data_IF_613180854637
#
_entry.id   IF_613180854637
#
_cell.length_a   1.000
_cell.length_b   1.000
_cell.length_c   1.000
_cell.angle_alpha   90.00
_cell.angle_beta   90.00
_cell.angle_gamma   90.00
#
_symmetry.space_group_name_H-M   'P 1'
#
loop_
_entity.id
_entity.type
_entity.pdbx_description
1 polymer ?
#
# COMPACT_ATOMS: atom_id res chain seq x y z
N UNK A 1 -80.67 -30.93 -51.54
CA UNK A 1 -79.62 -31.23 -52.24
C UNK A 1 -79.63 -30.13 -53.33
N UNK A 2 -78.18 -29.60 -54.24
CA UNK A 2 -77.63 -29.06 -54.96
C UNK A 2 -78.10 -29.16 -56.48
N UNK A 3 -78.67 -28.01 -57.35
CA UNK A 3 -78.53 -28.48 -58.13
C UNK A 3 -77.69 -27.17 -58.71
N UNK A 4 -76.62 -27.72 -59.79
CA UNK A 4 -75.67 -27.04 -60.54
C UNK A 4 -76.71 -25.61 -61.52
N UNK A 5 -75.93 -24.60 -61.38
CA UNK A 5 -76.25 -23.06 -62.14
C UNK A 5 -76.52 -23.76 -63.51
N UNK A 6 -75.90 -24.80 -64.34
CA UNK A 6 -76.21 -25.06 -65.39
C UNK A 6 -77.47 -25.87 -65.78
N UNK A 7 -78.08 -26.87 -64.74
CA UNK A 7 -79.42 -27.12 -63.87
C UNK A 7 -80.74 -26.44 -63.73
N UNK A 8 -80.11 -25.55 -63.15
CA UNK A 8 -81.29 -23.70 -63.20
C UNK A 8 -81.28 -23.49 -64.24
N UNK A 9 -80.29 -23.24 -65.50
CA UNK A 9 -80.88 -22.42 -66.71
C UNK A 9 -81.36 -23.34 -67.38
N UNK A 10 -80.99 -24.70 -67.67
CA UNK A 10 -81.91 -25.76 -67.97
C UNK A 10 -83.39 -25.65 -68.09
N UNK A 11 -83.53 -25.72 -66.28
CA UNK A 11 -84.81 -25.91 -65.82
C UNK A 11 -85.65 -24.23 -65.72
N UNK A 12 -84.75 -23.51 -65.85
CA UNK A 12 -85.47 -22.05 -66.28
C UNK A 12 -86.07 -22.35 -67.75
N UNK A 13 -85.00 -22.01 -68.27
CA UNK A 13 -85.55 -22.51 -70.28
C UNK A 13 -86.79 -23.40 -70.40
N UNK A 14 -86.71 -24.46 -69.81
CA UNK A 14 -87.63 -25.50 -69.97
C UNK A 14 -89.02 -24.77 -69.38
N UNK A 15 -89.21 -24.26 -68.56
CA UNK A 15 -90.23 -23.68 -67.94
C UNK A 15 -90.60 -22.27 -68.68
N UNK A 16 -89.91 -21.58 -69.53
CA UNK A 16 -89.89 -20.57 -70.30
C UNK A 16 -90.42 -21.20 -71.60
N UNK A 17 -89.82 -21.75 -72.17
CA UNK A 17 -90.18 -22.69 -73.25
C UNK A 17 -91.72 -23.46 -73.55
N UNK A 18 -92.02 -24.49 -71.79
CA UNK A 18 -93.16 -24.90 -71.85
C UNK A 18 -94.51 -23.48 -71.65
N UNK A 19 -94.12 -22.54 -71.00
CA UNK A 19 -94.82 -21.65 -70.58
C UNK A 19 -95.40 -20.85 -71.75
N UNK A 20 -94.07 -20.79 -72.98
CA UNK A 20 -94.35 -19.86 -74.46
C UNK A 20 -95.59 -21.10 -75.29
N UNK A 21 -94.96 -22.27 -75.13
CA UNK A 21 -95.49 -23.19 -76.13
C UNK A 21 -97.21 -23.84 -75.82
N UNK A 22 -97.41 -23.62 -74.42
CA UNK A 22 -99.06 -23.70 -73.89
C UNK A 22 -99.41 -21.97 -73.75
N UNK A 23 -98.98 -20.87 -74.03
CA UNK A 23 -99.34 -19.95 -74.30
C UNK A 23 -100.86 -20.06 -75.57
N UNK A 24 -100.54 -20.53 -76.61
CA UNK A 24 -101.47 -20.70 -77.74
C UNK A 24 -102.91 -21.11 -76.85
N UNK A 25 -102.72 -21.99 -76.07
CA UNK A 25 -104.18 -23.42 -75.58
C UNK A 25 -104.62 -21.97 -74.79
N UNK A 26 -104.04 -21.86 -73.98
CA UNK A 26 -104.34 -20.45 -73.04
C UNK A 26 -105.35 -19.39 -73.64
N UNK A 27 -104.90 -18.95 -74.48
CA UNK A 27 -105.56 -17.50 -75.75
C UNK A 27 -106.82 -17.97 -76.15
N UNK A 28 -106.61 -19.20 -76.48
CA UNK A 28 -107.92 -20.23 -77.44
C UNK A 28 -109.15 -20.21 -76.27
N UNK A 29 -108.58 -20.23 -75.53
CA UNK A 29 -110.20 -20.40 -74.35
C UNK A 29 -110.70 -19.21 -74.26
N UNK A 30 -110.64 -17.97 -74.68
CA UNK A 30 -110.79 -16.77 -75.04
C UNK A 30 -111.94 -16.37 -75.96
N UNK A 31 -112.03 -16.81 -76.78
CA UNK A 31 -112.84 -16.76 -77.93
C UNK A 31 -112.93 -15.90 -78.46
N UNK A 32 -111.64 -15.00 -78.93
CA UNK A 32 -111.12 -14.36 -80.16
C UNK A 32 -111.10 -14.88 -81.40
N UNK A 33 -111.39 -13.70 -82.25
CA UNK A 33 -111.36 -14.00 -83.80
C UNK A 33 -109.90 -14.75 -84.63
N UNK A 34 -110.09 -15.66 -85.45
CA UNK A 34 -109.17 -16.18 -85.73
C UNK A 34 -107.59 -15.46 -86.21
N UNK A 35 -108.02 -14.36 -86.47
CA UNK A 35 -106.65 -13.43 -87.14
C UNK A 35 -106.07 -12.58 -85.80
N UNK A 36 -107.00 -12.34 -84.77
CA UNK A 36 -106.46 -11.53 -83.47
C UNK A 36 -105.93 -12.93 -82.30
N UNK A 37 -106.72 -13.95 -82.53
CA UNK A 37 -105.65 -14.82 -81.30
C UNK A 37 -104.49 -15.40 -81.55
N UNK A 38 -103.99 -15.11 -83.07
CA UNK A 38 -102.72 -15.02 -83.68
C UNK A 38 -101.65 -14.33 -83.33
N UNK A 39 -101.80 -12.61 -83.05
CA UNK A 39 -101.20 -11.97 -82.50
C UNK A 39 -101.43 -11.63 -80.92
N UNK A 40 -102.24 -12.22 -80.36
CA UNK A 40 -102.30 -11.97 -79.10
C UNK A 40 -101.49 -12.90 -78.33
N UNK A 41 -101.84 -14.46 -79.03
CA UNK A 41 -101.00 -15.66 -78.78
C UNK A 41 -99.27 -15.22 -78.46
N UNK A 42 -99.06 -14.45 -79.41
CA UNK A 42 -97.35 -14.20 -79.77
C UNK A 42 -97.08 -13.14 -78.95
N UNK A 43 -98.28 -12.33 -78.50
CA UNK A 43 -97.97 -10.91 -77.64
C UNK A 43 -97.85 -11.42 -76.07
N UNK A 44 -98.78 -12.88 -75.64
CA UNK A 44 -98.74 -13.12 -74.74
C UNK A 44 -97.80 -13.97 -73.99
N UNK A 45 -97.05 -15.16 -74.82
CA UNK A 45 -95.76 -15.76 -74.74
C UNK A 45 -95.16 -14.93 -74.94
N UNK A 46 -95.06 -14.01 -76.20
CA UNK A 46 -93.63 -12.85 -75.99
C UNK A 46 -93.46 -12.20 -74.20
N UNK A 47 -94.39 -11.63 -73.76
CA UNK A 47 -94.68 -11.48 -72.32
C UNK A 47 -94.54 -11.73 -70.93
N UNK A 48 -95.11 -13.27 -71.03
CA UNK A 48 -94.54 -14.01 -70.29
C UNK A 48 -93.05 -14.63 -70.02
N UNK A 49 -92.50 -14.77 -71.57
CA UNK A 49 -90.82 -14.93 -71.83
C UNK A 49 -90.18 -13.87 -71.53
N UNK A 50 -90.48 -12.43 -71.52
CA UNK A 50 -89.50 -11.19 -70.94
C UNK A 50 -89.85 -11.53 -69.32
N UNK A 51 -90.93 -11.59 -69.03
CA UNK A 51 -91.48 -11.64 -67.34
C UNK A 51 -90.52 -12.68 -66.26
N UNK A 52 -90.68 -13.84 -66.96
CA UNK A 52 -89.64 -15.31 -66.56
C UNK A 52 -88.27 -15.21 -66.65
N UNK A 53 -88.07 -14.61 -67.58
CA UNK A 53 -86.51 -14.05 -68.13
C UNK A 53 -85.98 -13.24 -67.35
N UNK A 54 -87.02 -11.95 -66.77
CA UNK A 54 -86.49 -10.56 -65.99
C UNK A 54 -86.36 -11.44 -64.43
N UNK A 55 -87.13 -11.96 -64.23
CA UNK A 55 -87.16 -12.73 -62.72
C UNK A 55 -85.72 -13.93 -62.67
N UNK A 56 -85.92 -14.57 -63.41
CA UNK A 56 -84.51 -15.96 -63.58
C UNK A 56 -83.16 -14.43 -63.74
N UNK A 57 -82.81 -13.57 -64.50
CA UNK A 57 -81.97 -12.89 -64.86
C UNK A 57 -81.54 -12.24 -63.19
N UNK A 58 -82.87 -11.53 -62.75
CA UNK A 58 -82.49 -10.73 -61.84
C UNK A 58 -82.09 -12.07 -60.32
N UNK A 59 -82.77 -13.00 -60.01
CA UNK A 59 -82.36 -13.96 -59.01
C UNK A 59 -80.77 -14.45 -59.30
N UNK A 60 -80.76 -14.55 -60.62
CA UNK A 60 -79.27 -15.46 -61.00
C UNK A 60 -78.19 -13.92 -60.70
N UNK A 61 -78.56 -13.24 -61.39
CA UNK A 61 -77.20 -11.81 -61.35
C UNK A 61 -76.98 -11.23 -59.88
N UNK A 62 -78.32 -11.80 -58.93
CA UNK A 62 -78.18 -10.90 -57.46
C UNK A 62 -77.26 -11.52 -56.62
N UNK A 63 -76.76 -12.69 -56.42
CA UNK A 63 -75.77 -13.56 -56.04
C UNK A 63 -74.60 -13.06 -56.67
N UNK A 64 -74.35 -13.07 -57.93
CA UNK A 64 -72.90 -12.72 -58.86
C UNK A 64 -72.74 -11.16 -58.71
N UNK A 65 -73.52 -10.76 -58.23
CA UNK A 65 -73.17 -8.70 -58.25
C UNK A 65 -72.64 -8.52 -56.35
N UNK A 66 -73.27 -9.46 -55.73
CA UNK A 66 -72.85 -9.47 -54.44
C UNK A 66 -71.45 -10.20 -53.72
N UNK A 67 -71.12 -10.86 -54.60
CA UNK A 67 -70.14 -11.62 -54.54
C UNK A 67 -68.62 -10.68 -55.55
N UNK A 68 -69.49 -9.49 -56.59
CA UNK A 68 -68.57 -9.05 -56.77
C UNK A 68 -68.23 -7.64 -56.14
N UNK A 69 -69.39 -7.28 -55.24
CA UNK A 69 -69.26 -6.14 -53.95
C UNK A 69 -68.26 -6.57 -53.36
N UNK A 70 -68.70 -7.84 -53.07
CA UNK A 70 -67.23 -8.47 -51.60
C UNK A 70 -65.86 -8.53 -51.85
N UNK A 71 -66.08 -8.97 -53.48
CA UNK A 71 -64.10 -9.21 -53.94
C UNK A 71 -63.80 -7.57 -53.99
N UNK A 72 -64.50 -6.30 -54.57
CA UNK A 72 -64.50 -5.21 -55.06
C UNK A 72 -63.63 -4.44 -53.74
N UNK A 73 -64.37 -5.11 -52.81
CA UNK A 73 -64.46 -4.51 -51.16
C UNK A 73 -63.07 -5.46 -50.31
N UNK A 74 -62.61 -6.48 -50.75
CA UNK A 74 -61.52 -6.76 -49.97
C UNK A 74 -60.41 -6.32 -51.01
N UNK A 75 -60.55 -6.30 -52.28
CA UNK A 75 -59.46 -5.52 -53.23
C UNK A 75 -59.20 -4.15 -53.28
N UNK A 76 -60.16 -3.22 -51.75
CA UNK A 76 -60.21 -1.25 -51.57
C UNK A 76 -59.11 -1.84 -50.20
N UNK A 77 -59.09 -3.70 -49.65
CA UNK A 77 -58.77 -3.20 -48.11
C UNK A 77 -59.34 -3.04 -47.14
N UNK A 78 -60.84 -3.71 -47.86
CA UNK A 78 -62.18 -3.52 -46.89
C UNK A 78 -62.33 -4.73 -46.36
N UNK A 79 -62.13 -5.75 -45.63
CA UNK A 79 -62.18 -6.24 -44.68
C UNK A 79 -63.51 -6.66 -43.61
N UNK A 80 -64.13 -5.44 -43.32
CA UNK A 80 -65.29 -5.72 -42.83
C UNK A 80 -66.43 -6.20 -43.28
N UNK A 81 -66.99 -6.26 -44.20
CA UNK A 81 -67.84 -6.86 -44.92
C UNK A 81 -68.23 -7.94 -45.17
N UNK A 82 -69.39 -8.39 -44.63
CA UNK A 82 -70.00 -9.70 -44.30
C UNK A 82 -70.55 -10.06 -45.46
N UNK A 83 -70.01 -11.44 -45.75
CA UNK A 83 -70.60 -12.19 -47.28
C UNK A 83 -72.31 -12.27 -47.18
N UNK A 84 -73.25 -11.88 -47.22
CA UNK A 84 -74.68 -12.34 -47.39
C UNK A 84 -75.20 -12.60 -48.45
N UNK A 85 -74.91 -13.82 -48.61
CA UNK A 85 -75.72 -14.58 -49.87
C UNK A 85 -77.16 -14.43 -49.78
N UNK A 86 -78.55 -14.58 -50.77
CA UNK A 86 -79.49 -14.63 -50.61
C UNK A 86 -79.88 -16.36 -50.47
N UNK A 87 -80.79 -16.63 -49.56
CA UNK A 87 -80.88 -17.73 -49.44
C UNK A 87 -81.84 -18.52 -50.60
N UNK A 88 -81.11 -19.31 -51.39
CA UNK A 88 -81.93 -20.06 -51.71
C UNK A 88 -82.62 -21.65 -51.70
N UNK A 89 -83.53 -21.94 -52.29
CA UNK A 89 -84.43 -23.39 -51.89
C UNK A 89 -83.07 -24.22 -52.62
N UNK A 90 -82.31 -24.03 -53.00
CA UNK A 90 -81.80 -25.17 -53.67
C UNK A 90 -80.21 -24.38 -54.05
N UNK A 91 -79.60 -25.12 -52.96
CA UNK A 91 -77.66 -24.55 -53.51
C UNK A 91 -77.69 -24.38 -54.58
N UNK A 92 -76.41 -23.94 -55.54
CA UNK A 92 -75.74 -23.38 -56.37
C UNK A 92 -74.46 -23.12 -56.24
N UNK A 93 -73.23 -23.53 -57.38
CA UNK A 93 -71.99 -22.64 -57.38
C UNK A 93 -71.82 -21.35 -56.56
N UNK A 94 -72.88 -20.89 -56.87
CA UNK A 94 -72.84 -18.89 -56.09
C UNK A 94 -72.29 -18.85 -54.68
N UNK A 95 -73.15 -19.77 -53.89
CA UNK A 95 -72.97 -20.26 -52.42
C UNK A 95 -71.51 -20.57 -52.28
N UNK A 96 -71.17 -22.19 -53.27
CA UNK A 96 -69.64 -22.51 -52.61
C UNK A 96 -68.28 -21.33 -52.95
N UNK A 97 -68.56 -20.42 -53.73
CA UNK A 97 -67.94 -19.55 -53.95
C UNK A 97 -67.93 -18.37 -52.91
N UNK A 98 -68.97 -17.77 -52.61
CA UNK A 98 -69.01 -17.20 -51.40
C UNK A 98 -68.64 -17.96 -49.76
N UNK A 99 -68.78 -19.36 -50.17
CA UNK A 99 -67.92 -19.89 -48.63
C UNK A 99 -66.52 -19.38 -49.43
N UNK A 100 -66.10 -19.98 -50.14
CA UNK A 100 -64.57 -19.28 -50.56
C UNK A 100 -64.05 -18.41 -50.25
N UNK A 101 -64.71 -17.55 -50.89
CA UNK A 101 -64.40 -15.65 -50.55
C UNK A 101 -64.65 -15.54 -48.89
N UNK A 102 -65.32 -16.06 -48.24
CA UNK A 102 -65.58 -15.75 -47.26
C UNK A 102 -64.62 -16.69 -46.16
N UNK A 103 -63.70 -17.88 -46.34
CA UNK A 103 -62.82 -18.42 -45.74
C UNK A 103 -61.32 -17.19 -46.45
N UNK A 104 -61.30 -16.48 -47.33
CA UNK A 104 -60.27 -16.17 -48.13
C UNK A 104 -60.43 -14.82 -47.08
N UNK A 105 -61.26 -14.38 -47.06
CA UNK A 105 -61.55 -13.17 -45.78
C UNK A 105 -61.06 -13.28 -44.58
N UNK A 106 -61.50 -14.50 -44.13
CA UNK A 106 -60.90 -14.66 -42.39
C UNK A 106 -59.60 -15.05 -42.40
N UNK A 107 -59.03 -15.66 -43.20
CA UNK A 107 -57.35 -15.86 -43.74
C UNK A 107 -56.63 -14.65 -43.37
N UNK A 108 -57.51 -13.44 -44.58
CA UNK A 108 -56.69 -12.23 -44.51
C UNK A 108 -56.68 -11.64 -43.35
N UNK A 109 -57.95 -11.33 -42.41
CA UNK A 109 -58.34 -10.64 -41.49
C UNK A 109 -57.12 -11.11 -40.11
N UNK A 110 -57.25 -12.68 -40.34
CA UNK A 110 -56.05 -13.32 -39.24
C UNK A 110 -54.56 -12.84 -39.51
N UNK A 111 -54.17 -12.70 -40.83
CA UNK A 111 -53.07 -12.52 -41.51
C UNK A 111 -52.84 -10.73 -41.59
N UNK A 112 -53.91 -9.82 -41.30
CA UNK A 112 -53.61 -8.83 -40.99
C UNK A 112 -53.34 -8.23 -39.47
N UNK A 113 -54.12 -9.04 -38.78
CA UNK A 113 -54.18 -8.82 -37.28
C UNK A 113 -52.88 -9.97 -36.77
N UNK A 114 -52.25 -10.69 -37.38
CA UNK A 114 -50.87 -11.10 -36.79
C UNK A 114 -49.76 -10.42 -37.17
N UNK A 115 -50.01 -9.29 -38.42
CA UNK A 115 -48.83 -9.00 -38.72
C UNK A 115 -48.91 -7.83 -38.23
N UNK A 116 -50.09 -6.84 -37.77
CA UNK A 116 -50.42 -5.42 -36.75
C UNK A 116 -49.90 -6.22 -35.15
N UNK A 117 -50.15 -7.17 -34.40
CA UNK A 117 -49.20 -7.25 -33.40
C UNK A 117 -47.78 -7.98 -33.17
N UNK A 118 -47.41 -8.35 -34.28
CA UNK A 118 -45.69 -8.69 -34.40
C UNK A 118 -44.84 -7.65 -34.81
N UNK A 119 -45.58 -6.73 -35.81
CA UNK A 119 -44.97 -5.68 -36.13
C UNK A 119 -44.89 -4.29 -34.68
N UNK A 120 -45.95 -4.30 -34.18
CA UNK A 120 -45.60 -3.39 -32.98
C UNK A 120 -44.97 -4.27 -32.06
N UNK A 121 -45.07 -5.35 -31.42
CA UNK A 121 -44.06 -6.14 -30.66
C UNK A 121 -42.43 -5.77 -31.10
N UNK A 122 -42.33 -5.90 -32.39
CA UNK A 122 -40.95 -5.43 -33.32
C UNK A 122 -40.55 -4.47 -32.73
N UNK A 123 -41.75 -3.20 -32.87
CA UNK A 123 -41.16 -1.65 -33.22
C UNK A 123 -41.17 -1.60 -31.60
N UNK A 124 -41.94 -2.13 -30.47
CA UNK A 124 -41.13 -2.21 -29.22
C UNK A 124 -40.24 -2.92 -28.63
N UNK A 125 -40.19 -3.48 -28.66
CA UNK A 125 -38.19 -4.25 -29.03
C UNK A 125 -37.39 -3.81 -29.20
N UNK A 126 -37.38 -3.08 -30.44
CA UNK A 126 -36.16 -2.45 -31.25
C UNK A 126 -36.44 -0.94 -30.41
N UNK A 127 -37.37 -0.75 -30.34
CA UNK A 127 -37.07 0.89 -29.54
C UNK A 127 -36.64 0.36 -28.18
N UNK A 128 -36.77 -0.60 -27.08
CA UNK A 128 -36.35 -0.93 -25.70
C UNK A 128 -34.51 -1.55 -26.02
N UNK A 129 -34.30 -2.42 -27.26
CA UNK A 129 -32.76 -2.64 -27.35
C UNK A 129 -32.43 -0.93 -27.51
N UNK A 130 -32.64 0.26 -28.68
CA UNK A 130 -31.76 1.08 -28.99
C UNK A 130 -31.28 1.82 -27.70
N UNK A 131 -32.62 2.25 -26.62
CA UNK A 131 -32.42 2.42 -25.70
C UNK A 131 -31.66 1.58 -24.33
N UNK A 132 -31.08 0.71 -24.50
CA UNK A 132 -30.33 -0.41 -23.53
C UNK A 132 -29.05 -0.22 -24.42
N UNK A 133 -29.20 0.09 -25.65
CA UNK A 133 -27.90 0.05 -26.65
C UNK A 133 -27.28 1.44 -26.24
N UNK A 134 -27.88 2.65 -25.79
CA UNK A 134 -27.37 4.05 -25.14
C UNK A 134 -26.67 3.94 -23.93
N UNK A 135 -27.72 3.09 -23.19
CA UNK A 135 -27.51 3.00 -21.54
C UNK A 135 -25.89 2.26 -21.37
N UNK A 136 -25.58 1.62 -22.33
CA UNK A 136 -24.27 0.52 -22.51
C UNK A 136 -23.65 1.36 -22.70
N UNK A 137 -23.83 2.25 -23.87
CA UNK A 137 -22.64 3.14 -24.05
C UNK A 137 -22.40 3.74 -23.39
N UNK A 138 -23.32 4.65 -22.64
CA UNK A 138 -22.27 5.75 -21.25
C UNK A 138 -21.62 4.53 -20.53
N UNK A 139 -22.40 3.23 -20.26
CA UNK A 139 -21.37 2.88 -19.13
C UNK A 139 -20.57 2.87 -19.51
N UNK A 140 -19.93 2.36 -21.03
CA UNK A 140 -18.51 2.13 -21.53
C UNK A 140 -17.32 3.52 -21.33
N UNK A 141 -18.19 4.76 -21.35
CA UNK A 141 -17.74 5.76 -21.05
C UNK A 141 -17.47 6.08 -20.02
N UNK A 142 -18.22 5.33 -18.62
CA UNK A 142 -17.38 5.35 -17.06
C UNK A 142 -16.07 4.34 -17.48
N UNK A 143 -16.31 3.35 -17.66
CA UNK A 143 -15.46 2.46 -17.89
C UNK A 143 -13.82 3.02 -18.39
N UNK A 144 -14.26 3.29 -19.76
CA UNK A 144 -12.90 4.34 -20.27
C UNK A 144 -12.32 5.46 -19.20
N UNK A 145 -13.63 5.97 -18.43
CA UNK A 145 -12.41 6.88 -17.68
C UNK A 145 -11.88 6.08 -16.74
N UNK A 146 -12.40 5.31 -16.01
CA UNK A 146 -11.86 4.37 -14.83
C UNK A 146 -10.51 3.79 -15.23
N UNK A 147 -10.21 3.36 -16.66
CA UNK A 147 -9.36 2.98 -16.88
C UNK A 147 -8.07 4.15 -17.47
N UNK A 148 -8.55 5.66 -17.59
CA UNK A 148 -7.47 6.52 -17.76
C UNK A 148 -7.12 6.54 -16.23
N UNK A 149 -7.41 6.42 -15.25
CA UNK A 149 -7.26 6.40 -14.43
C UNK A 149 -6.40 5.49 -13.65
N UNK A 150 -6.99 4.25 -13.82
CA UNK A 150 -5.74 3.41 -13.93
C UNK A 150 -4.63 3.70 -14.76
N UNK A 151 -4.46 3.96 -15.96
CA UNK A 151 -3.27 3.99 -16.70
C UNK A 151 -2.38 5.55 -15.63
N UNK A 152 -2.94 6.50 -15.39
CA UNK A 152 -2.12 7.26 -14.78
C UNK A 152 -1.95 7.00 -13.46
N UNK A 153 -2.55 5.74 -12.46
CA UNK A 153 -2.25 5.49 -11.58
C UNK A 153 -1.00 4.51 -11.52
N UNK A 154 -0.73 3.93 -12.79
CA UNK A 154 0.44 3.05 -13.04
C UNK A 154 1.69 3.92 -13.64
N UNK A 155 1.38 5.07 -14.27
CA UNK A 155 2.70 6.12 -14.12
C UNK A 155 3.04 6.44 -12.74
N UNK A 156 2.54 6.59 -12.05
CA UNK A 156 2.56 7.57 -10.70
C UNK A 156 3.65 6.22 -10.09
N UNK A 157 2.53 5.20 -10.46
CA UNK A 157 3.37 3.25 -9.16
C UNK A 157 4.91 3.71 -9.65
N UNK A 158 5.23 3.73 -11.48
CA UNK A 158 6.55 4.01 -11.60
C UNK A 158 7.81 4.78 -11.61
N UNK A 159 7.04 5.68 -11.16
CA UNK A 159 8.19 6.70 -10.63
C UNK A 159 7.64 6.58 -9.36
N UNK A 160 7.39 6.67 -8.76
CA UNK A 160 7.38 6.27 -7.01
C UNK A 160 8.89 4.87 -7.07
N UNK A 161 8.29 3.45 -7.62
CA UNK A 161 9.17 2.71 -7.55
C UNK A 161 10.91 2.95 -7.94
N UNK A 162 10.65 4.16 -8.87
CA UNK A 162 11.79 4.50 -9.53
C UNK A 162 12.84 5.71 -8.23
N UNK A 163 11.99 6.52 -7.79
CA UNK A 163 12.56 7.04 -6.43
C UNK A 163 12.63 5.88 -4.87
N UNK A 164 12.00 5.30 -5.09
CA UNK A 164 12.25 4.26 -4.07
C UNK A 164 13.52 3.44 -4.39
N UNK A 165 13.79 3.35 -5.02
CA UNK A 165 14.95 2.34 -5.59
C UNK A 165 16.16 3.01 -5.65
N UNK A 166 16.13 4.50 -5.72
CA UNK A 166 17.23 5.59 -5.69
C UNK A 166 17.40 5.57 -4.14
N UNK A 167 16.45 5.65 -3.48
CA UNK A 167 16.42 5.94 -2.16
C UNK A 167 17.14 4.05 -0.74
N UNK A 168 16.66 3.53 -1.61
CA UNK A 168 16.82 2.33 -1.38
C UNK A 168 18.43 2.01 -1.08
N UNK A 169 19.22 2.18 -2.74
CA UNK A 169 20.42 2.39 -3.35
C UNK A 169 21.11 3.40 -1.98
N UNK A 170 20.98 4.51 -1.82
CA UNK A 170 21.49 5.47 -0.86
C UNK A 170 21.63 5.32 0.26
N UNK A 171 20.31 4.45 0.95
CA UNK A 171 20.43 3.88 2.44
C UNK A 171 21.82 2.84 2.11
N UNK A 172 21.46 1.91 1.14
CA UNK A 172 22.78 0.84 1.07
C UNK A 172 23.93 1.05 1.55
N UNK A 173 24.66 2.25 0.78
CA UNK A 173 25.70 3.20 0.81
C UNK A 173 26.20 3.37 1.97
N UNK A 174 24.65 4.44 2.77
CA UNK A 174 25.26 4.47 4.44
C UNK A 174 25.01 3.50 5.54
N UNK A 175 24.72 2.46 4.93
CA UNK A 175 24.74 1.25 5.94
C UNK A 175 25.93 0.95 5.84
N UNK A 176 26.59 0.39 4.67
CA UNK A 176 28.22 0.59 4.64
C UNK A 176 29.32 1.42 5.09
N UNK A 177 28.86 1.96 4.96
CA UNK A 177 29.91 3.47 5.61
C UNK A 177 29.70 3.47 7.04
N UNK A 178 28.30 3.42 7.53
CA UNK A 178 28.39 3.03 9.17
C UNK A 178 28.84 1.79 9.73
N UNK A 179 29.09 0.48 8.98
CA UNK A 179 29.56 -0.61 9.28
C UNK A 179 30.89 -0.55 9.36
N UNK A 180 32.00 0.43 8.00
CA UNK A 180 33.01 0.81 8.18
C UNK A 180 33.16 1.57 9.31
N UNK A 181 32.66 2.50 9.55
CA UNK A 181 32.97 3.35 11.23
C UNK A 181 32.92 2.49 12.34
N UNK A 182 32.24 1.77 12.52
CA UNK A 182 31.95 0.80 13.82
C UNK A 182 32.95 0.30 13.75
N UNK A 183 33.61 -0.52 12.95
CA UNK A 183 35.01 -1.18 12.89
C UNK A 183 36.47 -0.48 13.04
N UNK A 184 36.27 0.78 11.99
CA UNK A 184 37.29 1.73 12.70
C UNK A 184 37.42 1.93 13.95
N UNK A 185 35.96 2.16 14.76
CA UNK A 185 36.59 2.92 16.23
C UNK A 185 36.75 1.58 17.13
N UNK A 186 36.02 0.43 16.35
CA UNK A 186 36.22 -1.10 17.50
C UNK A 186 37.80 -0.86 17.53
N UNK A 187 38.99 -0.88 16.02
CA UNK A 187 39.98 -0.49 16.10
C UNK A 187 40.90 0.30 16.94
N UNK A 188 40.20 1.64 17.00
CA UNK A 188 40.87 2.31 17.77
C UNK A 188 40.79 2.08 19.36
N UNK A 189 39.36 1.85 19.95
CA UNK A 189 38.83 1.12 21.10
C UNK A 189 40.15 0.13 21.78
N UNK A 190 40.64 -0.64 20.41
CA UNK A 190 41.46 -2.02 20.94
C UNK A 190 42.85 -1.69 21.13
N UNK A 191 43.20 -0.39 20.16
CA UNK A 191 44.46 0.44 20.38
C UNK A 191 44.61 1.29 22.04
N UNK A 192 43.36 1.65 22.27
CA UNK A 192 43.58 2.59 23.41
C UNK A 192 43.58 1.83 24.49
N UNK A 193 43.04 0.00 24.51
CA UNK A 193 42.82 -0.95 25.64
C UNK A 193 44.30 -1.75 26.10
N UNK A 194 44.92 -1.34 24.75
CA UNK A 194 46.52 -1.64 24.99
C UNK A 194 47.15 -0.83 26.12
N UNK A 195 46.75 0.59 25.07
CA UNK A 195 47.43 1.80 25.80
C UNK A 195 46.88 1.67 27.38
N UNK A 196 45.93 1.81 27.50
CA UNK A 196 45.37 1.64 28.98
C UNK A 196 45.92 0.82 29.76
N UNK A 197 46.07 -0.79 29.63
CA UNK A 197 46.86 -1.81 29.68
C UNK A 197 48.50 -1.22 30.54
N UNK A 198 49.64 -1.15 29.24
CA UNK A 198 50.78 -0.34 29.94
C UNK A 198 50.51 -0.05 30.68
N UNK A 199 49.75 1.86 30.94
CA UNK A 199 49.99 2.71 31.70
C UNK A 199 49.48 1.63 33.29
N UNK A 200 48.77 0.90 33.47
CA UNK A 200 48.06 0.14 34.61
C UNK A 200 49.48 -0.65 34.59
N UNK A 201 49.88 -1.36 34.13
CA UNK A 201 51.26 -1.77 34.08
C UNK A 201 52.03 -1.33 34.57
N UNK A 202 52.69 -0.01 34.49
CA UNK A 202 53.73 1.11 34.83
C UNK A 202 53.16 1.30 35.76
N UNK A 203 51.90 2.19 36.02
CA UNK A 203 51.30 2.45 37.25
C UNK A 203 52.23 1.30 38.74
N UNK A 204 51.76 0.08 37.80
CA UNK A 204 51.93 -0.86 39.48
C UNK A 204 53.70 -0.95 39.37
N UNK A 205 54.51 -0.96 38.73
CA UNK A 205 55.66 -1.05 38.46
C UNK A 205 56.40 0.26 39.78
N UNK A 206 55.69 1.68 39.24
CA UNK A 206 56.19 2.24 40.27
C UNK A 206 55.89 2.62 41.52
N UNK A 207 54.26 1.96 41.86
CA UNK A 207 54.41 1.54 43.38
C UNK A 207 54.91 0.51 44.01
N UNK A 208 55.33 -0.18 43.07
CA UNK A 208 56.70 -1.15 43.66
C UNK A 208 57.35 -0.37 44.29
N UNK A 209 58.48 0.07 43.11
CA UNK A 209 59.47 1.09 43.35
C UNK A 209 59.33 2.10 44.47
N UNK A 210 57.99 2.86 45.05
CA UNK A 210 57.75 3.54 45.78
C UNK A 210 58.04 3.17 46.85
N UNK A 211 57.29 1.59 47.29
CA UNK A 211 57.56 1.29 48.37
C UNK A 211 59.38 0.78 48.57
N UNK A 212 59.73 0.00 47.72
CA UNK A 212 61.35 0.35 47.93
C UNK A 212 61.75 1.65 48.29
N UNK A 213 61.64 2.78 47.79
CA UNK A 213 61.96 4.00 48.43
C UNK A 213 61.25 4.10 50.34
N UNK A 214 60.67 4.01 50.35
CA UNK A 214 59.64 4.26 51.80
C UNK A 214 60.56 3.64 52.59
N UNK A 215 60.82 2.25 52.47
CA UNK A 215 61.80 1.12 53.10
C UNK A 215 62.86 1.83 53.28
N UNK A 216 63.78 2.78 52.01
CA UNK A 216 65.18 3.12 52.94
C UNK A 216 64.80 4.08 53.57
N UNK A 217 63.73 5.14 52.90
CA UNK A 217 63.89 6.06 54.21
C UNK A 217 63.56 5.95 55.24
N UNK A 218 62.70 5.18 55.38
CA UNK A 218 62.50 4.48 57.32
C UNK A 218 63.76 4.29 57.88
N UNK A 219 64.23 3.57 57.17
CA UNK A 219 65.85 2.88 57.06
C UNK A 219 66.82 4.19 57.67
N UNK A 220 66.59 4.98 56.54
CA UNK A 220 67.72 6.22 56.70
C UNK A 220 67.21 6.84 58.24
N UNK A 221 66.15 7.35 58.21
CA UNK A 221 65.10 7.64 59.53
C UNK A 221 66.05 7.03 61.13
N UNK A 222 65.68 5.16 61.00
CA UNK A 222 66.05 4.35 62.67
C UNK A 222 67.82 4.76 62.11
N UNK A 223 68.60 4.78 61.35
CA UNK A 223 69.70 5.37 61.65
C UNK A 223 70.10 6.85 61.73
N UNK A 224 68.90 7.79 61.68
CA UNK A 224 69.76 8.87 61.78
C UNK A 224 69.23 9.09 64.09
N UNK A 225 68.14 8.42 63.95
CA UNK A 225 68.13 8.29 65.83
C UNK A 225 69.09 7.71 66.49
N UNK A 226 69.73 6.23 66.26
CA UNK A 226 70.95 5.81 66.26
C UNK A 226 72.15 6.95 66.65
N UNK A 227 72.32 7.98 65.86
CA UNK A 227 73.16 8.59 65.86
C UNK A 227 73.05 9.83 66.82
N UNK A 228 71.94 10.32 66.46
CA UNK A 228 71.43 11.10 67.98
C UNK A 228 71.83 10.86 68.84
N UNK A 229 71.15 9.25 69.29
CA UNK A 229 71.76 8.89 70.64
C UNK A 229 72.93 8.61 71.12
N UNK A 230 73.76 8.56 70.10
CA UNK A 230 75.17 8.32 70.15
C UNK A 230 76.01 9.91 70.44
N UNK A 231 75.53 10.69 69.81
CA UNK A 231 75.57 12.29 70.19
C UNK A 231 75.31 12.15 71.18
N UNK A 232 73.93 12.55 71.97
CA UNK A 232 74.18 12.23 73.52
C UNK A 232 75.01 12.21 74.24
N UNK A 233 75.50 10.32 74.07
CA UNK A 233 76.53 10.11 74.71
C UNK A 233 77.62 10.86 75.11
N UNK A 234 78.21 11.12 73.35
CA UNK A 234 79.68 12.51 73.76
C UNK A 234 79.13 13.70 74.31
N UNK A 235 78.12 14.24 74.77
CA UNK A 235 77.87 15.24 74.75
C UNK A 235 77.60 15.14 76.51
N UNK A 236 77.75 14.14 77.05
CA UNK A 236 77.80 13.77 78.32
C UNK A 236 79.15 13.36 78.67
N UNK A 237 79.76 12.51 78.07
CA UNK A 237 81.29 12.56 78.02
C UNK A 237 82.21 13.85 78.10
N UNK A 238 81.82 14.71 77.07
CA UNK A 238 82.40 16.37 76.78
C UNK A 238 82.11 16.81 78.20
N UNK A 239 80.59 16.75 78.95
CA UNK A 239 80.44 17.68 80.37
C UNK A 239 81.09 16.83 81.34
N UNK A 240 81.52 15.76 81.53
CA UNK A 240 82.36 15.04 82.24
C UNK A 240 83.92 15.31 82.48
N UNK A 241 84.22 15.29 80.95
CA UNK A 241 85.62 15.91 81.22
C UNK A 241 85.57 17.39 81.62
N UNK A 242 84.50 18.47 81.01
CA UNK A 242 84.91 19.61 81.68
C UNK A 242 84.70 19.75 83.07
N UNK A 243 83.97 19.16 83.96
CA UNK A 243 83.65 18.76 85.34
C UNK A 243 85.15 18.18 85.90
N UNK A 244 85.57 17.16 85.52
CA UNK A 244 87.18 16.71 85.99
C UNK A 244 88.06 17.92 85.71
N UNK A 245 88.11 18.64 84.46
CA UNK A 245 88.79 19.83 84.25
C UNK A 245 88.42 21.11 85.38
N UNK A 246 87.74 21.24 85.54
CA UNK A 246 87.03 22.11 86.33
C UNK A 246 88.00 22.09 87.86
N UNK A 247 87.20 20.75 88.47
CA UNK A 247 88.01 20.37 90.02
C UNK A 247 89.59 19.74 89.82
N UNK A 248 89.84 19.48 88.43
CA UNK A 248 91.42 19.18 88.27
C UNK A 248 92.08 21.03 88.54
N UNK A 249 91.67 21.88 87.72
CA UNK A 249 92.08 23.32 88.08
C UNK A 249 91.51 24.12 89.15
N UNK A 250 90.91 23.26 90.12
CA UNK A 250 90.29 23.84 91.58
C UNK A 250 91.75 22.79 92.73
N UNK A 251 91.48 21.42 92.47
CA UNK A 251 92.90 20.72 93.10
C UNK A 251 94.45 21.57 92.72
N UNK A 252 94.08 21.89 91.71
CA UNK A 252 95.87 22.45 90.87
C UNK A 252 95.95 23.79 91.62
N UNK A 253 94.68 25.02 92.09
CA UNK A 253 95.03 26.37 92.29
C UNK A 253 95.50 25.82 93.50
N UNK A 254 94.28 25.34 94.38
CA UNK A 254 94.68 24.50 96.09
C UNK A 254 96.43 24.29 96.41
N UNK A 255 96.65 23.15 95.36
CA UNK A 255 98.13 22.88 95.51
C UNK A 255 99.08 24.20 95.28
N UNK A 256 99.30 24.99 94.46
CA UNK A 256 99.49 26.09 93.88
C UNK A 256 99.78 27.25 95.00
N UNK A 257 98.41 27.53 95.88
CA UNK A 257 98.74 28.03 96.88
C UNK A 257 99.26 27.66 97.98
N UNK A 258 98.97 26.33 98.20
CA UNK A 258 99.99 25.31 100.02
C UNK A 258 101.14 25.75 98.91
N UNK A 259 101.47 25.27 97.85
CA UNK A 259 103.07 25.32 97.47
C UNK A 259 103.95 26.94 97.52
N UNK A 260 102.92 28.14 97.46
CA UNK A 260 103.41 29.19 98.03
C UNK A 260 103.41 29.30 99.35
N UNK A 261 102.54 28.57 100.05
CA UNK A 261 102.32 29.05 101.34
C UNK A 261 103.97 28.11 102.08
N UNK A 262 104.29 27.07 101.61
CA UNK A 262 105.43 26.35 101.97
C UNK A 262 106.85 27.14 101.76
N UNK A 263 106.82 28.52 100.76
CA UNK A 263 107.69 28.98 100.88
C UNK A 263 109.01 28.81 99.84
N UNK A 264 110.17 28.87 100.19
CA UNK A 264 111.10 28.10 99.34
C UNK A 264 111.35 26.89 98.94
N UNK A 265 110.74 25.70 99.95
CA UNK A 265 110.32 24.63 99.71
C UNK A 265 109.53 24.02 98.63
N UNK A 266 108.40 25.19 98.55
CA UNK A 266 107.64 24.70 98.30
C UNK A 266 107.73 24.98 96.36
N UNK A 267 108.46 25.94 95.67
CA UNK A 267 108.76 26.12 94.34
C UNK A 267 108.88 25.40 93.38
N UNK A 268 109.51 23.77 93.22
CA UNK A 268 109.23 22.95 92.67
C UNK A 268 107.89 22.51 92.48
N UNK A 269 107.19 22.12 93.51
CA UNK A 269 105.68 21.60 93.39
C UNK A 269 105.02 23.24 92.88
N UNK A 270 104.70 23.99 93.35
CA UNK A 270 104.48 25.48 92.85
C UNK A 270 104.64 25.20 91.18
N UNK A 271 105.48 24.92 90.53
CA UNK A 271 105.85 25.11 88.93
C UNK A 271 104.90 23.83 88.65
N UNK A 272 104.66 22.59 88.93
CA UNK A 272 103.74 21.54 88.52
C UNK A 272 102.50 21.51 88.77
N UNK A 273 102.02 21.68 89.69
CA UNK A 273 100.81 22.97 89.79
C UNK A 273 100.16 23.67 88.84
N UNK A 274 101.16 24.80 88.66
CA UNK A 274 100.78 25.92 88.53
C UNK A 274 100.19 25.10 86.58
N UNK A 275 101.48 24.56 86.17
CA UNK A 275 101.74 23.13 84.80
C UNK A 275 100.20 22.51 84.60
N UNK A 276 99.46 21.74 85.92
CA UNK A 276 98.50 20.88 85.90
C UNK A 276 97.23 21.59 85.55
N UNK A 277 97.48 22.84 86.26
CA UNK A 277 96.25 24.58 86.34
C UNK A 277 96.20 24.55 84.47
N UNK A 278 97.24 25.25 83.96
CA UNK A 278 97.05 25.13 82.52
C UNK A 278 96.62 23.90 81.84
N UNK A 279 96.83 22.97 81.95
CA UNK A 279 96.22 21.96 81.40
C UNK A 279 94.84 21.63 81.37
N UNK A 280 94.81 21.60 82.87
CA UNK A 280 93.33 21.54 83.14
C UNK A 280 92.46 22.43 82.36
N UNK A 281 92.65 24.17 82.78
CA UNK A 281 92.22 24.73 81.63
C UNK A 281 92.12 24.87 80.01
N UNK A 282 93.25 23.93 79.69
CA UNK A 282 93.38 23.26 78.27
C UNK A 282 92.31 22.81 78.02
N UNK A 283 92.45 21.35 78.53
CA UNK A 283 91.17 20.93 79.00
C UNK A 283 89.70 21.09 78.95
N UNK A 284 89.08 21.74 79.68
CA UNK A 284 88.30 22.70 79.84
C UNK A 284 87.62 23.13 78.52
N UNK A 285 88.48 24.34 78.00
CA UNK A 285 88.28 25.24 76.76
C UNK A 285 88.07 23.87 75.58
N UNK A 286 89.02 22.54 75.33
CA UNK A 286 88.53 21.71 74.51
C UNK A 286 87.20 21.05 75.09
N UNK A 287 87.01 21.00 76.18
CA UNK A 287 85.54 20.65 75.93
C UNK A 287 84.28 21.31 75.63
N UNK A 288 84.57 22.15 75.73
CA UNK A 288 83.71 23.96 75.48
C UNK A 288 83.62 23.55 74.68
N UNK A 289 84.49 23.35 73.55
CA UNK A 289 84.28 23.51 72.03
C UNK A 289 83.97 22.18 70.83
N UNK A 290 84.06 21.03 72.15
CA UNK A 290 83.13 19.90 71.63
C UNK A 290 81.58 19.85 72.43
N UNK A 291 81.53 20.49 73.14
CA UNK A 291 79.92 20.44 73.44
C UNK A 291 79.65 21.69 72.48
N UNK A 292 80.46 22.46 71.52
CA UNK A 292 79.92 23.80 71.11
C UNK A 292 79.24 22.97 69.32
N UNK A 293 80.23 22.10 68.99
CA UNK A 293 80.00 21.34 68.08
C UNK A 293 79.50 20.63 67.88
N UNK A 294 78.87 19.31 69.17
CA UNK A 294 77.55 18.91 69.34
C UNK A 294 76.55 19.20 69.63
N UNK A 295 76.58 21.02 69.96
CA UNK A 295 75.26 21.64 69.66
C UNK A 295 74.74 22.09 67.97
N UNK A 296 75.69 22.39 67.87
CA UNK A 296 75.80 22.71 66.01
C UNK A 296 75.03 21.35 64.92
N UNK A 297 76.34 20.03 65.75
CA UNK A 297 75.66 19.04 65.07
C UNK A 297 74.04 18.45 65.70
N UNK A 298 73.78 18.79 66.25
CA UNK A 298 72.07 18.15 67.13
C UNK A 298 71.63 19.12 66.39
N UNK A 299 71.83 20.38 66.00
CA UNK A 299 70.84 21.15 65.34
C UNK A 299 70.22 20.83 63.77
N UNK A 300 71.63 20.49 63.13
CA UNK A 300 71.67 19.65 61.93
C UNK A 300 71.01 18.44 61.81
N UNK A 301 71.62 18.05 62.94
CA UNK A 301 70.25 16.16 62.97
C UNK A 301 68.68 16.60 63.02
N UNK A 302 68.71 17.73 64.05
CA UNK A 302 66.73 18.08 63.62
C UNK A 302 66.92 18.35 62.63
N UNK A 303 67.30 19.44 61.50
CA UNK A 303 67.34 19.57 60.50
C UNK A 303 66.85 18.57 59.66
N UNK A 304 67.18 17.53 59.80
CA UNK A 304 67.41 15.78 58.88
C UNK A 304 65.78 15.46 58.92
N UNK A 305 66.01 15.30 60.90
CA UNK A 305 64.70 14.63 61.06
C UNK A 305 63.47 15.27 60.68
N UNK A 306 63.42 16.39 60.30
CA UNK A 306 62.54 17.09 59.90
C UNK A 306 62.12 17.21 58.55
N UNK A 307 62.81 16.82 57.80
CA UNK A 307 62.99 16.82 56.32
C UNK A 307 62.81 15.22 55.87
N UNK A 308 63.33 13.96 56.95
CA UNK A 308 62.42 13.22 56.50
C UNK A 308 61.00 12.78 56.91
N UNK A 309 60.69 13.21 57.69
CA UNK A 309 59.07 13.49 58.22
C UNK A 309 58.31 14.22 57.08
N UNK A 310 58.52 15.21 56.81
CA UNK A 310 58.27 15.93 55.08
C UNK A 310 58.57 14.71 53.65
N UNK A 311 59.45 13.86 54.14
CA UNK A 311 59.69 13.55 52.33
C UNK A 311 58.69 12.26 53.16
N UNK A 312 58.73 11.99 53.77
CA UNK A 312 57.59 10.34 54.58
C UNK A 312 56.48 10.89 53.99
N UNK A 313 55.43 11.88 54.38
CA UNK A 313 54.67 12.89 54.12
C UNK A 313 54.13 12.64 52.23
N UNK A 314 55.23 13.26 52.07
CA UNK A 314 55.30 13.85 50.60
C UNK A 314 54.95 11.92 49.68
N UNK A 315 55.50 11.22 50.13
CA UNK A 315 55.70 9.80 49.87
C UNK A 315 54.16 9.05 49.53
N UNK A 316 53.58 9.36 51.05
CA UNK A 316 52.30 9.13 51.50
C UNK A 316 51.31 9.51 50.14
N UNK A 317 51.43 10.67 49.96
CA UNK A 317 50.81 11.64 48.85
C UNK A 317 50.51 10.99 47.45
N UNK A 318 52.02 10.92 47.30
CA UNK A 318 52.73 10.01 45.84
C UNK A 318 51.91 8.91 45.63
N UNK A 319 51.62 7.89 46.74
CA UNK A 319 51.35 7.10 46.81
C UNK A 319 49.72 6.89 46.52
N UNK A 320 49.27 7.37 47.04
CA UNK A 320 47.58 7.94 46.64
C UNK A 320 47.43 8.38 45.47
N UNK A 321 47.91 8.90 45.35
CA UNK A 321 48.34 9.69 43.26
C UNK A 321 48.44 8.39 42.10
N UNK A 322 49.37 7.67 42.87
CA UNK A 322 49.83 6.47 41.76
C UNK A 322 48.62 5.63 42.09
N UNK A 323 47.82 5.22 42.94
CA UNK A 323 46.87 4.28 43.16
C UNK A 323 45.42 4.87 42.50
N UNK A 324 45.39 6.44 42.47
CA UNK A 324 44.04 6.29 41.85
C UNK A 324 44.25 6.68 40.23
N UNK A 325 45.83 6.54 39.78
CA UNK A 325 46.24 6.59 38.32
C UNK A 325 45.77 5.20 38.32
N UNK A 326 46.22 4.03 38.70
CA UNK A 326 46.09 2.63 38.36
C UNK A 326 44.70 2.10 38.13
N UNK A 327 43.16 2.79 38.95
CA UNK A 327 42.29 2.60 39.11
C UNK A 327 41.72 3.36 38.03
N UNK A 328 41.86 4.05 37.51
CA UNK A 328 41.29 5.55 36.03
C UNK A 328 42.06 4.51 35.27
N UNK A 329 43.36 3.60 34.72
CA UNK A 329 43.71 3.26 33.63
C UNK A 329 42.79 1.82 33.74
N UNK A 330 42.08 1.48 34.93
CA UNK A 330 41.31 -0.02 35.04
C UNK A 330 39.84 0.55 34.55
N UNK A 331 39.33 1.71 34.88
CA UNK A 331 38.02 2.38 34.16
C UNK A 331 38.25 2.17 32.72
N UNK A 332 39.32 2.92 32.15
CA UNK A 332 39.51 3.79 30.91
C UNK A 332 39.20 1.76 30.33
N UNK A 333 39.95 0.43 30.70
CA UNK A 333 40.18 -0.73 30.34
C UNK A 333 38.38 -1.20 30.20
N UNK A 334 37.84 -0.77 31.06
CA UNK A 334 36.62 -1.70 31.23
C UNK A 334 35.24 -1.08 30.69
N UNK A 335 35.48 0.27 30.48
CA UNK A 335 35.11 1.14 29.45
C UNK A 335 34.89 0.64 27.99
N UNK A 336 36.45 0.72 27.38
CA UNK A 336 36.93 0.54 26.16
C UNK A 336 36.15 -0.89 25.71
N UNK A 337 36.28 -1.98 26.71
CA UNK A 337 36.23 -2.91 26.22
C UNK A 337 33.91 -2.81 25.56
N UNK A 338 33.76 -2.39 26.67
CA UNK A 338 32.18 -2.12 26.54
C UNK A 338 31.92 -1.52 25.18
N UNK A 339 33.08 -0.51 24.92
CA UNK A 339 33.13 0.46 23.08
C UNK A 339 33.31 -0.53 22.38
N UNK A 340 33.74 -2.00 22.63
CA UNK A 340 34.42 -2.63 21.14
C UNK A 340 33.34 -3.66 21.61
N UNK A 341 32.09 -3.90 22.46
CA UNK A 341 31.19 -4.96 22.45
C UNK A 341 30.04 -3.78 21.62
N UNK A 342 29.70 -2.85 22.13
CA UNK A 342 28.87 -1.71 20.99
C UNK A 342 29.37 -1.25 19.46
N UNK A 343 30.41 -1.33 19.01
CA UNK A 343 30.84 -0.67 18.00
C UNK A 343 30.63 -2.43 16.87
N UNK A 344 31.01 -3.71 17.48
CA UNK A 344 31.21 -4.75 17.12
C UNK A 344 29.40 -5.17 16.90
N UNK A 345 28.55 -4.67 17.52
CA UNK A 345 27.43 -4.66 17.50
C UNK A 345 26.57 -4.33 17.05
N UNK A 346 27.12 -2.62 16.23
CA UNK A 346 26.36 -1.81 15.18
C UNK A 346 27.28 -2.26 13.99
N UNK A 347 28.33 -3.12 14.16
CA UNK A 347 28.59 -3.55 12.49
C UNK A 347 27.94 -5.00 12.06
N UNK A 348 27.29 -5.84 12.86
CA UNK A 348 26.20 -6.82 12.85
C UNK A 348 24.98 -6.55 12.39
N UNK A 349 25.04 -5.00 12.86
CA UNK A 349 23.01 -4.51 12.84
C UNK A 349 23.35 -3.79 11.38
N UNK A 350 24.20 -3.98 11.30
CA UNK A 350 24.64 -3.04 10.08
C UNK A 350 24.74 -4.00 8.88
N UNK A 351 25.15 -5.13 9.20
CA UNK A 351 24.88 -6.14 8.13
C UNK A 351 23.87 -6.82 8.06
N UNK A 352 23.07 -6.89 9.06
CA UNK A 352 21.45 -7.56 8.84
C UNK A 352 20.74 -6.01 8.10
N UNK A 353 20.68 -5.04 8.19
CA UNK A 353 20.40 -3.83 7.32
C UNK A 353 20.71 -3.75 6.31
N UNK A 354 21.96 -4.45 5.80
CA UNK A 354 22.04 -4.65 4.33
C UNK A 354 21.28 -5.70 3.60
N UNK A 355 20.88 -6.77 4.58
CA UNK A 355 20.21 -7.67 4.24
C UNK A 355 18.97 -6.97 3.27
N UNK A 356 18.38 -6.44 4.89
CA UNK A 356 17.21 -6.09 4.70
C UNK A 356 16.98 -4.85 3.42
N UNK A 357 17.63 -4.23 3.11
CA UNK A 357 17.94 -3.00 1.82
C UNK A 357 18.08 -4.31 0.58
N UNK A 358 18.10 -5.77 0.45
CA UNK A 358 18.54 -6.24 -0.81
C UNK A 358 17.22 -6.49 -0.73
N UNK A 359 16.23 -6.98 0.38
CA UNK A 359 14.95 -7.67 0.29
C UNK A 359 14.06 -6.64 -0.10
N UNK A 360 13.99 -5.61 0.42
CA UNK A 360 13.18 -3.92 -0.47
C UNK A 360 13.56 -3.71 -2.06
N UNK A 361 14.65 -4.08 -2.93
CA UNK A 361 14.84 -3.75 -3.90
C UNK A 361 14.41 -4.67 -4.45
N UNK A 362 14.06 -6.50 -4.13
CA UNK A 362 13.33 -7.09 -4.75
C UNK A 362 12.00 -7.08 -4.82
N UNK A 363 11.24 -6.16 -3.71
CA UNK A 363 9.70 -6.03 -3.60
C UNK A 363 9.63 -4.79 -4.50
N UNK A 364 10.69 -4.00 -4.57
CA UNK A 364 10.36 -2.52 -5.01
C UNK A 364 10.56 -3.25 -6.80
N UNK A 365 10.89 -4.06 -6.94
CA UNK A 365 11.03 -4.86 -8.81
C UNK A 365 9.43 -5.77 -8.94
N UNK A 366 9.08 -6.37 -7.96
CA UNK A 366 7.85 -6.54 -8.22
C UNK A 366 6.81 -6.05 -8.32
N UNK A 367 6.57 -4.51 -8.03
CA UNK A 367 6.23 -3.62 -7.68
C UNK A 367 6.25 -2.72 -9.04
N UNK A 368 7.03 -2.86 -9.78
CA UNK A 368 7.93 -2.21 -10.95
C UNK A 368 7.03 -3.34 -11.81
N UNK A 369 6.88 -4.52 -11.53
CA UNK A 369 6.68 -5.40 -12.45
C UNK A 369 4.82 -5.37 -12.56
N UNK A 370 4.27 -5.39 -11.69
CA UNK A 370 3.04 -5.18 -11.41
C UNK A 370 2.50 -3.68 -12.35
N UNK A 371 2.99 -2.76 -11.63
CA UNK A 371 2.80 -1.21 -12.50
C UNK A 371 2.69 -2.00 -14.34
N UNK A 372 3.93 -2.55 -14.88
CA UNK A 372 4.07 -2.64 -16.51
C UNK A 372 2.71 -3.27 -16.59
N UNK A 373 2.49 -4.48 -16.16
CA UNK A 373 1.23 -5.53 -15.88
C UNK A 373 -0.07 -4.37 -16.17
N UNK A 374 -0.30 -3.76 -15.11
CA UNK A 374 -1.25 -2.90 -15.14
C UNK A 374 -1.60 -1.71 -16.77
N UNK A 375 -0.26 -1.18 -16.72
CA UNK A 375 -0.14 -0.53 -18.02
C UNK A 375 -0.61 -1.46 -19.33
N UNK A 376 -0.08 -2.35 -19.60
CA UNK A 376 -0.40 -3.71 -20.63
C UNK A 376 -1.69 -3.76 -20.21
N UNK A 377 -2.50 -4.32 -19.61
CA UNK A 377 -3.98 -4.77 -19.08
C UNK A 377 -5.00 -3.35 -19.42
N UNK A 378 -4.68 -2.01 -18.95
CA UNK A 378 -4.97 -0.95 -19.44
C UNK A 378 -5.20 -0.33 -20.92
N UNK A 379 -4.06 -0.34 -21.29
CA UNK A 379 -4.16 -0.55 -22.67
C UNK A 379 -5.25 -1.64 -23.97
N UNK A 380 -5.22 -3.07 -23.41
CA UNK A 380 -5.72 -4.23 -23.48
C UNK A 380 -7.48 -3.48 -23.60
N UNK A 381 -7.69 -3.18 -22.04
CA UNK A 381 -9.60 -3.08 -22.11
C UNK A 381 -9.50 -1.61 -22.67
N UNK A 382 -8.75 -0.81 -22.75
CA UNK A 382 -8.91 0.87 -23.31
C UNK A 382 -9.00 -0.09 -24.68
N UNK A 383 -8.41 -0.60 -25.65
CA UNK A 383 -9.06 -0.96 -26.79
C UNK A 383 -10.53 -1.38 -26.82
N UNK A 384 -10.93 -3.07 -26.20
CA UNK A 384 -12.07 -3.51 -26.42
C UNK A 384 -13.31 -2.50 -25.66
N UNK A 385 -12.83 -1.84 -24.54
CA UNK A 385 -14.05 0.09 -24.16
C UNK A 385 -14.05 0.39 -25.77
N UNK A 386 -13.44 0.61 -26.60
CA UNK A 386 -13.33 1.73 -27.84
C UNK A 386 -14.18 0.40 -29.03
N UNK A 387 -14.06 -0.78 -28.81
CA UNK A 387 -14.45 -1.64 -29.59
C UNK A 387 -16.18 -1.85 -29.40
N UNK A 388 -16.28 -1.99 -28.00
CA UNK A 388 -17.60 -2.25 -27.39
C UNK A 388 -17.91 -0.73 -27.19
N UNK A 389 -18.07 0.26 -27.54
CA UNK A 389 -18.77 1.86 -27.86
C UNK A 389 -18.99 1.75 -28.93
N UNK A 390 -18.43 1.24 -30.59
CA UNK A 390 -18.67 1.12 -31.38
C UNK A 390 -20.09 0.20 -32.21
N UNK A 391 -19.51 -0.96 -31.29
CA UNK A 391 -20.58 -1.87 -31.69
C UNK A 391 -21.63 -1.90 -31.26
N UNK A 392 -21.85 -0.66 -30.09
CA UNK A 392 -23.22 -0.26 -29.47
C UNK A 392 -24.15 0.73 -29.81
N UNK A 393 -22.91 1.52 -31.05
CA UNK A 393 -23.67 2.42 -31.57
C UNK A 393 -24.43 1.88 -32.59
N UNK A 394 -23.64 0.77 -33.69
CA UNK A 394 -24.31 0.02 -34.79
C UNK A 394 -25.58 -0.56 -34.57
N UNK A 395 -25.41 -1.19 -33.31
CA UNK A 395 -26.62 -1.95 -32.32
C UNK A 395 -28.11 -0.90 -32.26
N UNK A 396 -27.77 0.33 -31.81
CA UNK A 396 -28.60 1.24 -31.67
C UNK A 396 -29.01 1.81 -33.14
N UNK A 397 -28.37 1.91 -33.88
CA UNK A 397 -28.87 2.22 -35.54
C UNK A 397 -29.56 1.31 -36.06
N UNK A 398 -29.27 0.21 -35.76
CA UNK A 398 -29.51 -1.02 -36.13
C UNK A 398 -31.30 -1.27 -36.08
N UNK A 399 -31.01 -1.20 -34.01
CA UNK A 399 -32.50 -1.51 -34.05
C UNK A 399 -33.58 -0.28 -34.06
N UNK A 400 -33.51 0.87 -34.46
CA UNK A 400 -33.88 2.18 -34.86
C UNK A 400 -34.20 1.77 -36.50
N UNK A 401 -33.54 1.36 -37.32
CA UNK A 401 -33.64 0.92 -38.99
C UNK A 401 -34.73 -0.17 -38.48
N UNK A 402 -34.80 -1.15 -37.58
CA UNK A 402 -35.80 -2.44 -37.30
C UNK A 402 -37.29 -1.60 -37.01
N UNK A 403 -37.31 -0.44 -36.05
CA UNK A 403 -38.48 -0.03 -35.74
C UNK A 403 -39.10 0.67 -36.61
N UNK A 404 -37.82 1.44 -37.78
CA UNK A 404 -38.36 1.95 -39.06
C UNK A 404 -39.39 0.72 -39.92
N UNK A 405 -38.53 0.06 -40.30
CA UNK A 405 -39.08 -1.27 -40.94
C UNK A 405 -40.63 -2.34 -40.27
N UNK A 406 -40.93 -1.71 -39.11
CA UNK A 406 -42.01 -2.68 -38.53
C UNK A 406 -43.15 -0.84 -38.72
N UNK A 407 -42.46 -0.31 -38.38
CA UNK A 407 -43.78 1.10 -38.15
C UNK A 407 -44.09 1.15 -39.84
N UNK A 408 -43.24 0.99 -40.98
CA UNK A 408 -43.58 0.32 -42.54
C UNK A 408 -44.33 -0.66 -42.64
N UNK A 409 -44.49 -1.68 -42.38
CA UNK A 409 -45.34 -3.31 -42.28
C UNK A 409 -46.57 -2.37 -41.52
N UNK A 410 -46.85 -1.69 -40.85
CA UNK A 410 -47.82 -1.58 -40.02
C UNK A 410 -48.56 -0.50 -40.56
N UNK A 411 -47.75 0.69 -41.47
CA UNK A 411 -47.83 1.12 -42.11
C UNK A 411 -49.07 0.59 -43.81
N UNK A 412 -48.59 -0.53 -44.24
CA UNK A 412 -48.57 -1.45 -45.34
C UNK A 412 -49.86 -2.10 -45.05
N UNK A 413 -50.32 -2.35 -43.94
CA UNK A 413 -51.39 -3.66 -43.51
C UNK A 413 -52.54 -2.26 -43.13
N UNK A 414 -51.94 -1.18 -42.35
CA UNK A 414 -53.22 -0.20 -42.48
C UNK A 414 -54.38 0.04 -43.29
N UNK A 415 -53.82 -0.28 -44.37
CA UNK A 415 -54.68 -0.09 -45.52
C UNK A 415 -55.99 -1.13 -45.49
N UNK A 416 -55.93 -2.15 -45.38
CA UNK A 416 -56.92 -3.01 -44.52
C UNK A 416 -57.75 -2.46 -43.14
N UNK A 417 -58.77 -2.64 -43.40
CA UNK A 417 -59.83 -2.32 -42.57
C UNK A 417 -60.02 -3.76 -41.84
N UNK A 418 -59.86 -4.01 -40.73
CA UNK A 418 -60.22 -4.61 -39.92
C UNK A 418 -62.11 -4.60 -39.45
N UNK A 419 -62.48 -5.49 -38.66
CA UNK A 419 -63.84 -5.94 -38.26
C UNK A 419 -63.18 -5.21 -36.73
N UNK A 420 -64.12 -4.52 -35.58
CA UNK A 420 -64.11 -4.44 -34.74
C UNK A 420 -63.76 -5.49 -33.86
N UNK A 421 -62.44 -5.73 -32.42
CA UNK A 421 -62.54 -7.22 -32.59
C UNK A 421 -63.90 -7.09 -31.45
N UNK A 422 -64.36 -8.16 -31.69
CA UNK A 422 -65.92 -8.87 -30.99
C UNK A 422 -64.83 -9.53 -29.87
N UNK A 423 -65.17 -8.70 -28.26
CA UNK A 423 -64.51 -9.05 -27.09
C UNK A 423 -66.00 -10.03 -27.19
N UNK A 424 -65.90 -11.20 -27.22
CA UNK A 424 -65.62 -12.16 -26.87
C UNK A 424 -65.97 -12.42 -25.37
N UNK A 425 -67.09 -11.63 -24.70
CA UNK A 425 -66.72 -11.53 -22.94
C UNK A 425 -67.06 -13.29 -22.49
N UNK A 426 -66.04 -13.69 -22.52
CA UNK A 426 -66.35 -15.44 -21.76
C UNK A 426 -66.35 -15.24 -20.72
#
# INVERSE_FOLDING_TARGET
>A
MRIPIGYKFILGFVVVVAAVAFAPSGVQLLGYSPESTKLLTFAVALTIGLILGWIFSKTFTRNITRLNESAEAISRGDLTKEIVLVKTRFPDETIDMGLSIHRMMEHLRDLVRSIREISEKVSESAKTLSSTALEINASTEEVAFAVEHISRGAENQAEMVSKSSKVIHEMAISIELVAKRAREASGAARETSLTARRGGEQSKELLEKMRGFFDRVEQSGRQFMEFNAKLQRVGKIADFIGDVARQTNMLALNASIEAARAGEYGKGFAVVAEEVRKLSEGAGRSAEDILELISGIREESHRVQDTILEISKNIGEGKKNIDITADSFREIMETVVETERKTNSIADMSAMQTDGAGQMVTNVDEIAKVAEDNAASTEQVSAATQEQAVAMQEMALAARELAALSDSLLQSVERFTLPPKEDHVR
#
